data_IF_738665733646
#
_entry.id   IF_738665733646
#
_cell.length_a   1.000
_cell.length_b   1.000
_cell.length_c   1.000
_cell.angle_alpha   90.00
_cell.angle_beta   90.00
_cell.angle_gamma   90.00
#
_symmetry.space_group_name_H-M   'P 1'
#
loop_
_entity.id
_entity.type
_entity.pdbx_description
1 polymer ?
#
# COMPACT_ATOMS: atom_id res chain seq x y z
N UNK A 38 13.64 -6.67 -6.80
CA UNK A 38 12.22 -6.35 -6.75
C UNK A 38 11.56 -6.90 -5.48
N UNK A 39 11.96 -6.35 -4.34
CA UNK A 39 11.26 -6.54 -3.10
C UNK A 39 10.17 -5.49 -3.08
N UNK A 40 9.95 -4.89 -4.25
CA UNK A 40 8.90 -3.93 -4.49
C UNK A 40 7.82 -4.54 -5.36
N UNK A 41 8.01 -5.82 -5.67
CA UNK A 41 7.12 -6.63 -6.49
C UNK A 41 5.69 -6.52 -6.01
N UNK A 42 5.54 -6.55 -4.69
CA UNK A 42 4.23 -6.62 -4.07
C UNK A 42 3.49 -5.28 -4.10
N UNK A 43 4.16 -4.21 -3.69
CA UNK A 43 3.63 -2.84 -3.79
C UNK A 43 2.98 -2.54 -5.15
N UNK A 44 3.60 -3.06 -6.21
CA UNK A 44 3.22 -2.79 -7.58
C UNK A 44 1.89 -3.42 -7.99
N UNK A 45 1.63 -4.61 -7.47
CA UNK A 45 0.36 -5.26 -7.74
C UNK A 45 -0.70 -4.73 -6.82
N UNK A 46 -0.30 -4.38 -5.60
CA UNK A 46 -1.20 -3.72 -4.66
C UNK A 46 -1.72 -2.39 -5.19
N UNK A 47 -0.90 -1.67 -5.95
CA UNK A 47 -1.33 -0.38 -6.47
C UNK A 47 -1.70 -0.37 -7.96
N UNK A 48 -1.95 -1.54 -8.55
CA UNK A 48 -2.24 -1.64 -9.97
C UNK A 48 -0.96 -1.47 -10.76
N UNK A 49 -0.36 -0.28 -10.63
CA UNK A 49 0.90 0.14 -11.27
C UNK A 49 1.29 -0.54 -12.58
N UNK A 50 1.39 -1.87 -12.57
CA UNK A 50 1.52 -2.67 -13.79
C UNK A 50 0.66 -2.08 -14.89
N UNK A 51 -0.63 -1.98 -14.59
CA UNK A 51 -1.63 -1.48 -15.53
C UNK A 51 -1.50 0.03 -15.79
N UNK A 52 -1.43 0.82 -14.72
CA UNK A 52 -1.37 2.28 -14.82
C UNK A 52 -0.42 2.82 -15.90
N UNK A 53 0.73 2.16 -16.06
CA UNK A 53 1.78 2.64 -16.97
C UNK A 53 1.59 2.11 -18.39
N UNK A 54 0.73 1.11 -18.57
CA UNK A 54 0.40 0.68 -19.94
C UNK A 54 -0.54 1.68 -20.61
N UNK A 55 -1.41 2.29 -19.79
CA UNK A 55 -2.44 3.19 -20.31
C UNK A 55 -1.90 4.60 -20.60
N UNK A 56 -0.64 4.84 -20.21
CA UNK A 56 0.04 6.09 -20.54
C UNK A 56 0.57 6.01 -21.93
N UNK A 57 1.18 4.87 -22.24
CA UNK A 57 1.74 4.64 -23.54
C UNK A 57 0.62 4.72 -24.55
N UNK A 58 -0.50 4.12 -24.20
CA UNK A 58 -1.69 4.24 -25.04
C UNK A 58 -2.25 5.67 -25.11
N UNK A 59 -2.35 6.35 -23.97
CA UNK A 59 -2.72 7.76 -23.98
C UNK A 59 -1.80 8.64 -24.81
N UNK A 60 -0.51 8.34 -24.79
CA UNK A 60 0.45 9.09 -25.59
C UNK A 60 0.39 8.72 -27.05
N UNK A 61 0.16 7.44 -27.34
CA UNK A 61 0.05 6.97 -28.72
C UNK A 61 -1.15 7.55 -29.46
N UNK A 62 -2.24 7.79 -28.75
CA UNK A 62 -3.34 8.54 -29.36
C UNK A 62 -2.82 9.92 -29.67
N UNK A 63 -2.71 10.75 -28.63
CA UNK A 63 -2.52 12.18 -28.80
C UNK A 63 -1.15 12.57 -29.36
N UNK A 64 -0.13 11.75 -29.11
CA UNK A 64 1.22 12.02 -29.62
C UNK A 64 1.67 13.47 -29.48
N UNK A 65 1.53 14.01 -28.27
CA UNK A 65 1.59 15.44 -28.08
C UNK A 65 2.99 15.96 -28.34
N UNK A 66 3.11 17.26 -28.55
CA UNK A 66 4.39 17.90 -28.80
C UNK A 66 5.20 17.92 -27.50
N UNK A 67 4.48 17.76 -26.40
CA UNK A 67 5.03 17.95 -25.06
C UNK A 67 4.57 16.81 -24.16
N UNK A 68 5.21 15.63 -24.29
CA UNK A 68 4.76 14.47 -23.49
C UNK A 68 4.83 14.67 -21.96
N UNK A 70 4.29 17.56 -20.15
CA UNK A 70 3.20 18.37 -19.64
C UNK A 70 1.93 17.54 -19.65
N UNK A 71 1.77 16.83 -20.78
CA UNK A 71 0.75 15.82 -21.02
C UNK A 71 0.63 14.87 -19.81
N UNK A 72 1.75 14.31 -19.39
CA UNK A 72 1.71 13.30 -18.35
C UNK A 72 1.44 13.88 -16.97
N UNK A 73 1.94 15.09 -16.74
CA UNK A 73 1.51 15.88 -15.59
C UNK A 73 -0.02 16.06 -15.53
N UNK A 74 -0.63 16.50 -16.62
CA UNK A 74 -2.09 16.66 -16.63
C UNK A 74 -2.85 15.34 -16.52
N UNK A 75 -2.43 14.32 -17.27
CA UNK A 75 -2.92 12.93 -17.13
C UNK A 75 -2.92 12.50 -15.66
N UNK A 76 -1.76 12.60 -15.03
CA UNK A 76 -1.65 12.14 -13.65
C UNK A 76 -2.22 13.10 -12.64
N UNK A 77 -2.60 14.28 -13.10
CA UNK A 77 -3.32 15.24 -12.24
C UNK A 77 -4.81 14.88 -12.16
N UNK A 78 -5.34 14.31 -13.23
CA UNK A 78 -6.64 13.63 -13.19
C UNK A 78 -6.65 12.33 -12.36
N UNK A 79 -5.64 11.48 -12.54
CA UNK A 79 -5.56 10.26 -11.74
C UNK A 79 -5.26 10.49 -10.27
N UNK A 80 -4.69 11.64 -9.95
CA UNK A 80 -4.52 12.03 -8.55
C UNK A 80 -5.86 12.52 -7.99
N UNK A 81 -6.70 13.09 -8.84
CA UNK A 81 -8.03 13.51 -8.41
C UNK A 81 -8.88 12.29 -8.01
N UNK A 82 -8.83 11.25 -8.85
CA UNK A 82 -9.51 9.98 -8.60
C UNK A 82 -9.02 9.26 -7.36
N UNK A 83 -7.69 9.16 -7.27
CA UNK A 83 -7.04 8.60 -6.11
C UNK A 83 -7.63 9.18 -4.81
N UNK A 84 -7.85 10.51 -4.79
CA UNK A 84 -8.35 11.22 -3.59
C UNK A 84 -9.84 10.97 -3.28
N UNK A 85 -10.65 10.91 -4.33
CA UNK A 85 -12.04 10.53 -4.19
C UNK A 85 -12.12 9.22 -3.43
N UNK A 86 -11.45 8.18 -3.92
CA UNK A 86 -11.52 6.87 -3.28
C UNK A 86 -11.00 6.90 -1.86
N UNK A 87 -10.16 7.87 -1.57
CA UNK A 87 -9.68 8.13 -0.20
C UNK A 87 -10.76 8.76 0.70
N UNK A 88 -11.36 9.87 0.29
CA UNK A 88 -12.40 10.52 1.08
C UNK A 88 -13.58 9.60 1.22
N UNK A 89 -13.77 8.76 0.21
CA UNK A 89 -14.80 7.73 0.23
C UNK A 89 -14.57 6.73 1.36
N UNK A 90 -13.35 6.19 1.47
CA UNK A 90 -13.11 5.20 2.51
C UNK A 90 -13.13 5.84 3.92
N UNK A 91 -12.99 7.17 3.98
CA UNK A 91 -13.19 7.92 5.22
C UNK A 91 -14.68 8.21 5.45
N UNK A 92 -15.52 7.19 5.24
CA UNK A 92 -16.97 7.24 5.49
C UNK A 92 -17.47 5.87 5.94
N UNK A 93 -16.65 4.84 5.67
CA UNK A 93 -16.93 3.47 6.09
C UNK A 93 -16.37 3.22 7.49
N UNK A 94 -17.14 2.59 8.36
CA UNK A 94 -16.70 2.38 9.75
C UNK A 94 -17.08 1.02 10.34
N UNK B 38 0.63 1.16 -36.69
CA UNK B 38 1.19 1.22 -35.34
C UNK B 38 2.50 1.98 -35.29
N UNK B 39 2.42 3.29 -35.54
CA UNK B 39 3.61 4.13 -35.52
C UNK B 39 3.77 4.97 -34.25
N UNK B 40 3.50 4.38 -33.10
CA UNK B 40 3.88 4.98 -31.82
C UNK B 40 5.23 4.39 -31.40
N UNK B 41 5.65 3.36 -32.12
CA UNK B 41 6.99 2.83 -32.02
C UNK B 41 7.98 3.96 -32.23
N UNK B 42 7.76 4.72 -33.31
CA UNK B 42 8.55 5.88 -33.67
C UNK B 42 8.36 7.05 -32.71
N UNK B 43 7.10 7.32 -32.37
CA UNK B 43 6.81 8.42 -31.46
C UNK B 43 7.58 8.24 -30.17
N UNK B 44 7.49 7.03 -29.61
CA UNK B 44 8.18 6.64 -28.39
C UNK B 44 9.69 6.80 -28.57
N UNK B 45 10.21 6.26 -29.68
CA UNK B 45 11.62 6.42 -29.98
C UNK B 45 11.99 7.88 -29.94
N UNK B 46 11.30 8.67 -30.76
CA UNK B 46 11.60 10.10 -30.90
C UNK B 46 11.58 10.92 -29.57
N UNK B 47 10.74 10.55 -28.62
CA UNK B 47 10.65 11.24 -27.33
C UNK B 47 11.30 10.48 -26.18
N UNK B 48 11.96 9.38 -26.51
CA UNK B 48 12.61 8.51 -25.54
C UNK B 48 11.70 8.12 -24.40
N UNK B 49 10.47 7.76 -24.75
CA UNK B 49 9.42 7.54 -23.77
C UNK B 49 9.72 6.32 -22.89
N UNK B 50 10.29 5.27 -23.48
CA UNK B 50 10.67 4.03 -22.76
C UNK B 50 11.59 4.27 -21.58
N UNK B 51 12.77 4.87 -21.84
CA UNK B 51 13.63 5.36 -20.75
C UNK B 51 12.90 6.20 -19.66
N UNK B 52 12.02 7.12 -20.05
CA UNK B 52 11.27 7.93 -19.09
C UNK B 52 10.34 7.09 -18.20
N UNK B 53 9.63 6.15 -18.81
CA UNK B 53 8.65 5.34 -18.06
C UNK B 53 9.39 4.44 -17.09
N UNK B 54 10.47 3.84 -17.60
CA UNK B 54 11.36 2.95 -16.83
C UNK B 54 11.87 3.59 -15.53
N UNK B 55 12.22 4.88 -15.59
CA UNK B 55 12.64 5.66 -14.41
C UNK B 55 11.52 5.92 -13.37
N UNK B 56 10.30 6.17 -13.82
CA UNK B 56 9.10 6.25 -12.96
C UNK B 56 8.95 5.04 -12.07
N UNK B 57 8.94 3.86 -12.69
CA UNK B 57 8.74 2.64 -11.93
C UNK B 57 9.89 2.35 -10.93
N UNK B 58 11.11 2.77 -11.26
CA UNK B 58 12.22 2.75 -10.32
C UNK B 58 12.04 3.70 -9.12
N UNK B 59 11.66 4.95 -9.39
CA UNK B 59 11.42 5.95 -8.34
C UNK B 59 10.31 5.58 -7.36
N UNK B 60 9.30 4.88 -7.87
CA UNK B 60 8.21 4.34 -7.05
C UNK B 60 8.68 3.16 -6.24
N UNK B 61 9.46 2.28 -6.86
CA UNK B 61 9.94 1.07 -6.19
C UNK B 61 10.94 1.39 -5.07
N UNK B 62 11.64 2.51 -5.20
CA UNK B 62 12.50 2.98 -4.12
C UNK B 62 11.65 3.60 -3.02
N UNK B 63 10.82 4.57 -3.38
CA UNK B 63 10.09 5.33 -2.37
C UNK B 63 8.81 4.67 -1.88
N UNK B 64 8.34 3.65 -2.60
CA UNK B 64 7.04 3.02 -2.35
C UNK B 64 5.95 3.92 -1.68
N UNK B 65 5.59 5.06 -2.29
CA UNK B 65 4.57 5.88 -1.60
C UNK B 65 3.17 5.27 -1.43
N UNK B 66 2.48 5.73 -0.40
CA UNK B 66 1.09 5.35 -0.15
C UNK B 66 0.18 5.91 -1.24
N UNK B 67 0.52 7.09 -1.77
CA UNK B 67 -0.25 7.76 -2.83
C UNK B 67 0.53 7.90 -4.17
N UNK B 68 0.70 6.81 -4.94
CA UNK B 68 1.53 6.87 -6.16
C UNK B 68 1.03 7.79 -7.31
N UNK B 70 -0.22 10.98 -6.76
CA UNK B 70 0.19 12.31 -6.33
C UNK B 70 1.67 12.44 -6.60
N UNK B 71 2.36 11.34 -6.27
CA UNK B 71 3.78 11.16 -6.49
C UNK B 71 4.16 11.40 -7.95
N UNK B 72 3.50 10.69 -8.86
CA UNK B 72 3.78 10.77 -10.30
C UNK B 72 3.38 12.10 -10.94
N UNK B 73 2.39 12.77 -10.39
CA UNK B 73 2.00 14.05 -10.92
C UNK B 73 3.09 15.03 -10.52
N UNK B 74 3.50 14.95 -9.26
CA UNK B 74 4.62 15.74 -8.76
C UNK B 74 5.91 15.46 -9.54
N UNK B 75 6.10 14.19 -9.87
CA UNK B 75 7.21 13.71 -10.69
C UNK B 75 7.28 14.35 -12.07
N UNK B 76 6.20 14.22 -12.84
CA UNK B 76 6.10 14.86 -14.16
C UNK B 76 5.94 16.38 -14.13
N UNK B 77 5.60 16.92 -12.96
CA UNK B 77 5.65 18.36 -12.74
C UNK B 77 7.10 18.88 -12.79
N UNK B 78 8.02 18.07 -12.29
CA UNK B 78 9.43 18.43 -12.27
C UNK B 78 10.04 18.20 -13.65
N UNK B 79 9.43 17.31 -14.41
CA UNK B 79 9.96 16.91 -15.72
C UNK B 79 9.46 17.84 -16.79
N UNK B 80 8.27 18.34 -16.55
CA UNK B 80 7.72 19.40 -17.35
C UNK B 80 8.58 20.67 -17.29
N UNK B 81 8.94 21.10 -16.07
CA UNK B 81 9.73 22.32 -15.90
C UNK B 81 11.00 22.26 -16.73
N UNK B 82 11.70 21.13 -16.61
CA UNK B 82 12.89 20.86 -17.43
C UNK B 82 12.55 21.05 -18.89
N UNK B 83 11.45 20.44 -19.31
CA UNK B 83 11.00 20.47 -20.69
C UNK B 83 10.76 21.90 -21.17
N UNK B 84 10.19 22.73 -20.29
CA UNK B 84 9.93 24.13 -20.64
C UNK B 84 11.17 25.02 -20.57
N UNK B 85 12.13 24.65 -19.70
CA UNK B 85 13.49 25.19 -19.74
C UNK B 85 14.22 24.92 -21.07
N UNK B 86 14.08 23.69 -21.58
CA UNK B 86 14.67 23.30 -22.86
C UNK B 86 13.94 23.86 -24.07
N UNK B 87 12.65 24.11 -23.94
CA UNK B 87 11.89 24.75 -25.02
C UNK B 87 12.26 26.22 -25.15
N UNK B 88 12.17 26.94 -24.05
CA UNK B 88 12.49 28.38 -24.03
C UNK B 88 13.97 28.67 -24.27
N UNK B 89 14.83 27.65 -24.10
CA UNK B 89 16.22 27.77 -24.50
C UNK B 89 16.35 27.86 -26.01
N UNK B 90 15.46 27.14 -26.71
CA UNK B 90 15.46 27.08 -28.18
C UNK B 90 14.87 28.32 -28.86
N UNK B 91 13.90 28.97 -28.23
CA UNK B 91 13.28 30.18 -28.80
C UNK B 91 14.20 31.42 -28.67
N UNK B 92 15.08 31.35 -27.68
CA UNK B 92 16.17 32.31 -27.50
C UNK B 92 17.21 32.22 -28.63
N UNK B 93 17.81 31.04 -28.78
CA UNK B 93 18.90 30.79 -29.72
C UNK B 93 18.46 30.47 -31.15
N UNK B 94 17.19 30.18 -31.36
CA UNK B 94 16.66 30.01 -32.72
C UNK B 94 16.86 31.34 -33.42
N UNK B 95 16.75 32.39 -32.62
CA UNK B 95 17.01 33.75 -33.02
C UNK B 95 16.83 34.60 -31.76
N UNK C 38 -3.70 10.81 10.74
CA UNK C 38 -3.05 10.18 11.88
C UNK C 38 -1.59 9.93 11.57
N UNK C 39 -1.28 9.80 10.28
CA UNK C 39 0.04 9.43 9.82
C UNK C 39 0.09 7.92 9.66
N UNK C 40 -1.09 7.34 9.57
CA UNK C 40 -1.24 5.90 9.60
C UNK C 40 -2.66 5.54 9.16
N UNK C 41 -3.43 6.56 8.81
CA UNK C 41 -4.85 6.40 8.51
C UNK C 41 -5.14 5.75 7.16
N UNK C 42 -4.44 6.20 6.12
CA UNK C 42 -4.53 5.59 4.80
C UNK C 42 -4.10 4.10 4.79
N UNK C 43 -3.02 3.78 5.53
CA UNK C 43 -2.52 2.43 5.58
C UNK C 43 -3.58 1.45 6.11
N UNK C 44 -4.29 1.87 7.15
CA UNK C 44 -5.33 1.05 7.77
C UNK C 44 -6.48 0.80 6.81
N UNK C 45 -6.91 1.88 6.17
CA UNK C 45 -8.00 1.81 5.22
C UNK C 45 -7.56 0.96 4.04
N UNK C 46 -6.27 1.00 3.73
CA UNK C 46 -5.69 0.20 2.65
C UNK C 46 -5.63 -1.29 2.94
N UNK C 47 -5.74 -1.68 4.21
CA UNK C 47 -5.50 -3.07 4.56
C UNK C 47 -6.63 -3.76 5.33
N UNK C 48 -7.74 -3.05 5.49
CA UNK C 48 -8.91 -3.57 6.17
C UNK C 48 -8.59 -3.84 7.63
N UNK C 49 -7.58 -3.15 8.13
CA UNK C 49 -7.06 -3.34 9.49
C UNK C 49 -8.14 -3.07 10.55
N UNK C 50 -8.92 -2.00 10.32
CA UNK C 50 -10.06 -1.67 11.19
C UNK C 50 -11.02 -2.86 11.34
N UNK C 51 -11.15 -3.66 10.29
CA UNK C 51 -12.05 -4.81 10.32
C UNK C 51 -11.35 -6.01 10.93
N UNK C 52 -10.25 -6.42 10.30
CA UNK C 52 -9.29 -7.42 10.80
C UNK C 52 -9.18 -7.59 12.32
N UNK C 53 -9.13 -6.47 13.05
CA UNK C 53 -9.07 -6.49 14.52
C UNK C 53 -10.45 -6.61 15.18
N UNK C 54 -11.47 -6.06 14.54
CA UNK C 54 -12.83 -6.10 15.04
C UNK C 54 -13.33 -7.55 15.06
N UNK C 55 -13.04 -8.31 14.00
CA UNK C 55 -13.40 -9.73 13.93
C UNK C 55 -12.59 -10.62 14.91
N UNK C 56 -11.31 -10.35 15.06
CA UNK C 56 -10.47 -11.10 15.99
C UNK C 56 -10.90 -10.90 17.44
N UNK C 57 -11.39 -9.70 17.76
CA UNK C 57 -11.96 -9.43 19.07
C UNK C 57 -13.22 -10.24 19.28
N UNK C 58 -14.03 -10.31 18.24
CA UNK C 58 -15.26 -11.06 18.26
C UNK C 58 -14.97 -12.54 18.51
N UNK C 59 -14.05 -13.09 17.73
CA UNK C 59 -13.66 -14.50 17.89
C UNK C 59 -13.12 -14.81 19.27
N UNK C 60 -12.41 -13.85 19.82
CA UNK C 60 -11.78 -14.02 21.11
C UNK C 60 -12.86 -13.95 22.16
N UNK C 61 -13.86 -13.11 21.89
CA UNK C 61 -14.99 -12.91 22.79
C UNK C 61 -15.87 -14.15 22.86
N UNK C 62 -15.94 -14.89 21.75
CA UNK C 62 -16.61 -16.19 21.72
C UNK C 62 -15.92 -17.14 22.69
N UNK C 63 -14.75 -17.64 22.27
CA UNK C 63 -13.96 -18.65 22.98
C UNK C 63 -13.44 -18.28 24.38
N UNK C 64 -12.88 -17.07 24.53
CA UNK C 64 -12.31 -16.63 25.80
C UNK C 64 -11.27 -17.58 26.39
N UNK C 65 -10.16 -17.84 25.66
CA UNK C 65 -9.30 -18.92 26.16
C UNK C 65 -8.46 -18.39 27.30
N UNK C 66 -7.92 -19.27 28.15
CA UNK C 66 -7.03 -18.85 29.23
C UNK C 66 -5.70 -18.31 28.69
N UNK C 67 -5.39 -18.67 27.44
CA UNK C 67 -4.18 -18.19 26.73
C UNK C 67 -4.58 -17.38 25.48
N UNK C 68 -4.94 -16.08 25.64
CA UNK C 68 -5.38 -15.24 24.52
C UNK C 68 -4.28 -14.90 23.52
N UNK C 70 -1.80 -17.00 22.57
CA UNK C 70 -1.68 -18.20 21.74
C UNK C 70 -2.84 -18.33 20.73
N UNK C 71 -4.00 -17.84 21.14
CA UNK C 71 -5.20 -17.76 20.30
C UNK C 71 -4.98 -16.88 19.06
N UNK C 72 -4.32 -15.75 19.26
CA UNK C 72 -4.11 -14.81 18.18
C UNK C 72 -2.96 -15.18 17.22
N UNK C 73 -1.90 -15.79 17.76
CA UNK C 73 -0.87 -16.42 16.93
C UNK C 73 -1.57 -17.43 16.06
N UNK C 74 -2.32 -18.34 16.69
CA UNK C 74 -3.11 -19.27 15.91
C UNK C 74 -4.09 -18.56 14.94
N UNK C 75 -4.90 -17.62 15.43
CA UNK C 75 -5.73 -16.73 14.57
C UNK C 75 -5.05 -16.14 13.30
N UNK C 76 -4.10 -15.24 13.49
CA UNK C 76 -3.38 -14.66 12.36
C UNK C 76 -2.44 -15.61 11.62
N UNK C 77 -2.18 -16.79 12.19
CA UNK C 77 -1.36 -17.81 11.50
C UNK C 77 -2.16 -18.28 10.30
N UNK C 78 -3.45 -18.39 10.51
CA UNK C 78 -4.40 -18.68 9.46
C UNK C 78 -4.68 -17.49 8.49
N UNK C 79 -4.93 -16.29 9.03
CA UNK C 79 -5.12 -15.09 8.18
C UNK C 79 -3.92 -14.77 7.32
N UNK C 80 -2.74 -15.14 7.80
CA UNK C 80 -1.50 -15.04 7.04
C UNK C 80 -1.36 -16.17 6.01
N UNK C 81 -1.99 -17.32 6.26
CA UNK C 81 -1.96 -18.41 5.30
C UNK C 81 -2.88 -18.13 4.11
N UNK C 82 -3.97 -17.41 4.35
CA UNK C 82 -4.89 -17.03 3.27
C UNK C 82 -4.38 -15.80 2.55
N UNK C 83 -3.79 -14.88 3.32
CA UNK C 83 -3.21 -13.66 2.77
C UNK C 83 -2.29 -13.99 1.57
N UNK C 84 -1.59 -15.12 1.68
CA UNK C 84 -0.69 -15.59 0.62
C UNK C 84 -1.41 -15.97 -0.67
N UNK C 85 -2.49 -16.72 -0.55
CA UNK C 85 -3.26 -17.15 -1.71
C UNK C 85 -3.72 -15.96 -2.54
N UNK C 86 -4.18 -14.90 -1.88
CA UNK C 86 -4.58 -13.63 -2.54
C UNK C 86 -3.53 -13.14 -3.51
N UNK C 87 -2.30 -13.18 -3.02
CA UNK C 87 -1.10 -12.85 -3.80
C UNK C 87 -0.75 -13.94 -4.84
N UNK C 88 -0.75 -15.21 -4.45
CA UNK C 88 -0.51 -16.30 -5.40
C UNK C 88 -1.66 -16.41 -6.39
N UNK C 89 -2.77 -15.75 -6.08
CA UNK C 89 -3.91 -15.71 -6.99
C UNK C 89 -3.79 -14.48 -7.88
N UNK C 90 -4.78 -13.58 -7.78
CA UNK C 90 -4.95 -12.45 -8.68
C UNK C 90 -3.68 -11.62 -8.87
N UNK C 91 -2.90 -11.51 -7.80
CA UNK C 91 -1.64 -10.82 -7.90
C UNK C 91 -0.60 -11.66 -8.70
N UNK C 92 -0.49 -12.95 -8.41
CA UNK C 92 0.49 -13.81 -9.13
C UNK C 92 0.09 -14.16 -10.57
N UNK C 93 -1.21 -14.23 -10.86
CA UNK C 93 -1.64 -14.57 -12.21
C UNK C 93 -2.54 -13.50 -12.86
N UNK C 94 -2.31 -12.24 -12.52
CA UNK C 94 -3.03 -11.07 -13.06
C UNK C 94 -4.48 -11.33 -13.50
N UNK C 95 -4.72 -11.31 -14.81
CA UNK C 95 -6.04 -11.55 -15.39
C UNK C 95 -6.42 -13.04 -15.42
N UNK D 38 -23.32 -8.93 25.64
CA UNK D 38 -21.91 -9.24 25.38
C UNK D 38 -21.00 -8.67 26.46
N UNK D 39 -20.98 -9.35 27.61
CA UNK D 39 -20.14 -8.95 28.72
C UNK D 39 -18.75 -9.55 28.60
N UNK D 40 -18.14 -9.35 27.43
CA UNK D 40 -16.75 -9.76 27.19
C UNK D 40 -15.80 -8.77 27.87
N UNK D 41 -16.37 -7.63 28.26
CA UNK D 41 -15.71 -6.52 28.94
C UNK D 41 -14.94 -6.93 30.19
N UNK D 42 -15.32 -8.07 30.74
CA UNK D 42 -14.71 -8.63 31.93
C UNK D 42 -13.46 -9.45 31.59
N UNK D 43 -13.49 -10.08 30.43
CA UNK D 43 -12.37 -10.87 29.96
C UNK D 43 -11.32 -9.96 29.32
N UNK D 44 -11.77 -8.81 28.82
CA UNK D 44 -10.87 -7.84 28.19
C UNK D 44 -10.21 -7.01 29.27
N UNK D 45 -10.96 -6.76 30.34
CA UNK D 45 -10.41 -6.11 31.52
C UNK D 45 -9.34 -7.04 32.07
N UNK D 46 -9.74 -8.27 32.42
CA UNK D 46 -8.82 -9.33 32.80
C UNK D 46 -7.52 -9.40 31.97
N UNK D 47 -7.61 -9.85 30.72
CA UNK D 47 -6.40 -10.13 29.92
C UNK D 47 -5.87 -8.90 29.18
N UNK D 48 -6.34 -7.72 29.60
CA UNK D 48 -5.83 -6.45 29.15
C UNK D 48 -5.79 -6.29 27.65
N UNK D 49 -6.78 -6.88 27.00
CA UNK D 49 -6.84 -6.93 25.55
C UNK D 49 -6.91 -5.55 24.90
N UNK D 50 -7.60 -4.60 25.56
CA UNK D 50 -7.67 -3.19 25.08
C UNK D 50 -6.32 -2.45 24.90
N UNK D 51 -5.40 -2.57 25.86
CA UNK D 51 -3.97 -2.23 25.62
C UNK D 51 -3.16 -3.18 24.69
N UNK D 52 -3.54 -4.47 24.60
CA UNK D 52 -2.87 -5.35 23.64
C UNK D 52 -3.03 -4.83 22.20
N UNK D 53 -4.18 -4.23 21.93
CA UNK D 53 -4.52 -3.86 20.55
C UNK D 53 -4.09 -2.45 20.15
N UNK D 54 -4.20 -1.46 21.05
CA UNK D 54 -3.54 -0.16 20.86
C UNK D 54 -2.07 -0.37 20.46
N UNK D 55 -1.40 -1.25 21.21
CA UNK D 55 -0.03 -1.69 20.92
C UNK D 55 0.19 -2.46 19.61
N UNK D 56 -0.87 -3.05 19.06
CA UNK D 56 -0.86 -3.51 17.67
C UNK D 56 -1.01 -2.38 16.66
N UNK D 57 -2.07 -1.58 16.83
CA UNK D 57 -2.30 -0.37 16.05
C UNK D 57 -1.00 0.36 15.86
N UNK D 58 -0.33 0.62 16.98
CA UNK D 58 0.91 1.38 16.93
C UNK D 58 2.08 0.68 16.22
N UNK D 59 2.37 -0.58 16.55
CA UNK D 59 3.44 -1.32 15.90
C UNK D 59 3.25 -1.36 14.38
N UNK D 60 2.04 -1.66 13.96
CA UNK D 60 1.66 -1.62 12.56
C UNK D 60 1.98 -0.26 11.96
N UNK D 61 1.48 0.79 12.62
CA UNK D 61 1.72 2.20 12.26
C UNK D 61 3.18 2.60 11.96
N UNK D 62 4.10 2.30 12.87
CA UNK D 62 5.53 2.56 12.58
C UNK D 62 6.16 1.62 11.55
N UNK D 63 5.86 0.32 11.55
CA UNK D 63 6.54 -0.56 10.59
C UNK D 63 5.87 -0.57 9.22
N UNK D 64 4.55 -0.33 9.21
CA UNK D 64 3.72 -0.46 8.01
C UNK D 64 4.22 -1.57 7.08
N UNK D 65 4.08 -2.84 7.52
CA UNK D 65 4.52 -3.95 6.68
C UNK D 65 3.75 -4.05 5.37
N UNK D 66 4.39 -4.61 4.36
CA UNK D 66 3.74 -4.87 3.08
C UNK D 66 2.79 -6.05 3.28
N UNK D 67 3.09 -6.89 4.27
CA UNK D 67 2.30 -8.09 4.59
C UNK D 67 1.89 -8.01 6.07
N UNK D 68 0.71 -7.42 6.35
CA UNK D 68 0.28 -7.21 7.75
C UNK D 68 -0.25 -8.46 8.49
N UNK D 70 1.09 -11.52 8.31
CA UNK D 70 2.33 -12.13 8.78
C UNK D 70 2.86 -11.41 10.01
N UNK D 71 3.23 -10.14 9.83
CA UNK D 71 3.57 -9.19 10.91
C UNK D 71 2.78 -9.43 12.20
N UNK D 72 1.47 -9.58 12.06
CA UNK D 72 0.56 -9.87 13.17
C UNK D 72 0.59 -11.30 13.71
N UNK D 73 1.01 -12.27 12.89
CA UNK D 73 1.22 -13.63 13.39
C UNK D 73 2.57 -13.66 14.05
N UNK D 74 3.55 -12.98 13.44
CA UNK D 74 4.88 -12.81 14.03
C UNK D 74 4.84 -12.06 15.35
N UNK D 75 3.94 -11.06 15.45
CA UNK D 75 3.81 -10.18 16.62
C UNK D 75 3.25 -10.90 17.83
N UNK D 76 2.32 -11.83 17.63
CA UNK D 76 1.74 -12.57 18.75
C UNK D 76 2.47 -13.88 19.09
N UNK D 77 3.37 -14.34 18.22
CA UNK D 77 4.35 -15.34 18.65
C UNK D 77 5.25 -14.73 19.70
N UNK D 78 5.65 -13.48 19.48
CA UNK D 78 6.38 -12.65 20.43
C UNK D 78 5.68 -12.58 21.81
N UNK D 79 4.36 -12.59 21.82
CA UNK D 79 3.61 -12.50 23.08
C UNK D 79 3.09 -13.80 23.59
N UNK D 80 2.91 -14.76 22.70
CA UNK D 80 2.67 -16.13 23.10
C UNK D 80 3.86 -16.55 23.98
N UNK D 81 5.07 -16.11 23.60
CA UNK D 81 6.30 -16.41 24.37
C UNK D 81 6.29 -15.88 25.81
N UNK D 82 5.99 -14.57 25.97
CA UNK D 82 5.94 -13.94 27.31
C UNK D 82 4.85 -14.55 28.16
N UNK D 83 3.69 -14.73 27.56
CA UNK D 83 2.52 -15.24 28.25
C UNK D 83 2.87 -16.56 28.88
N UNK D 84 3.47 -17.44 28.06
CA UNK D 84 4.04 -18.71 28.50
C UNK D 84 5.02 -18.70 29.68
N UNK D 85 6.15 -18.04 29.50
CA UNK D 85 6.96 -17.62 30.66
C UNK D 85 6.20 -17.04 31.88
N UNK D 86 5.09 -16.31 31.73
CA UNK D 86 4.33 -15.92 32.93
C UNK D 86 3.56 -17.08 33.53
N UNK D 87 3.00 -17.90 32.66
CA UNK D 87 2.39 -19.17 33.06
C UNK D 87 3.44 -20.08 33.70
N UNK D 88 4.56 -20.25 33.00
CA UNK D 88 5.60 -21.17 33.46
C UNK D 88 6.47 -20.60 34.56
N UNK D 89 5.85 -20.19 35.66
CA UNK D 89 6.59 -19.48 36.68
C UNK D 89 5.76 -19.44 37.93
N UNK D 90 4.48 -19.70 37.78
CA UNK D 90 3.58 -19.68 38.92
C UNK D 90 3.97 -20.75 39.93
N UNK D 91 4.34 -21.93 39.44
CA UNK D 91 4.64 -23.04 40.34
C UNK D 91 5.89 -22.86 41.22
N UNK D 92 7.11 -22.86 40.66
CA UNK D 92 7.43 -22.87 39.23
C UNK D 92 7.79 -24.28 38.74
#
# INVERSE_FOLDING_TARGET
>A
XSGLNDIFEAQKIEWHEHHHHHHENLYFQSHXEDESLKGCELYVQLHGIQQVLKDCIVHLCISKPERPXKFLREHFEKLEKEENRQILARQKSNS
>B
XSGLNDIFEAQKIEWHEHHHHHHENLYFQSHXEDESLKGCELYVQLHGIQQVLKDCIVHLCISKPERPXKFLREHFEKLEKEENRQILARQKSNS
>C
XSGLNDIFEAQKIEWHEHHHHHHENLYFQSHXEDESLKGCELYVQLHGIQQVLKDCIVHLCISKPERPXKFLREHFEKLEKEENRQILARQKSNS
>D
XSGLNDIFEAQKIEWHEHHHHHHENLYFQSHXEDESLKGCELYVQLHGIQQVLKDCIVHLCISKPERPXKFLREHFEKLEKEENRQILARQKSNS
#
